data_IF_483169683962
#
_entry.id   IF_483169683962
#
_cell.length_a   1.000
_cell.length_b   1.000
_cell.length_c   1.000
_cell.angle_alpha   90.00
_cell.angle_beta   90.00
_cell.angle_gamma   90.00
#
_symmetry.space_group_name_H-M   'P 1'
#
loop_
_entity.id
_entity.type
_entity.pdbx_description
1 polymer ?
#
# COMPACT_ATOMS: atom_id res chain seq x y z
N UNK A 1 -27.89 9.42 14.04
CA UNK A 1 -28.76 8.95 12.97
C UNK A 1 -27.24 8.92 11.74
N UNK A 2 -26.74 7.96 11.96
CA UNK A 2 -25.53 7.81 10.86
C UNK A 2 -26.54 7.97 9.14
N UNK A 3 -25.80 8.54 8.04
CA UNK A 3 -26.43 8.92 7.07
C UNK A 3 -25.92 7.29 6.13
N UNK A 4 -27.09 7.37 5.63
CA UNK A 4 -27.59 5.88 5.03
C UNK A 4 -26.60 6.46 3.72
N UNK A 5 -26.32 7.48 3.31
CA UNK A 5 -26.05 7.80 1.54
C UNK A 5 -24.39 7.55 1.53
N UNK A 6 -23.68 7.89 2.73
CA UNK A 6 -22.57 7.62 3.29
C UNK A 6 -21.78 6.41 3.04
N UNK A 7 -22.54 5.29 3.11
CA UNK A 7 -22.21 3.71 3.22
C UNK A 7 -22.61 3.52 1.99
N UNK A 8 -23.09 3.61 0.74
CA UNK A 8 -23.24 3.48 -0.18
C UNK A 8 -22.64 3.30 -1.15
N UNK A 9 -21.96 4.92 -1.15
CA UNK A 9 -21.19 5.42 -2.34
C UNK A 9 -19.53 4.99 -1.80
N UNK A 10 -18.53 4.33 -0.24
CA UNK A 10 -17.90 3.84 0.05
C UNK A 10 -18.01 2.79 -0.47
N UNK A 11 -18.97 1.42 -0.77
CA UNK A 11 -19.12 0.50 -1.32
C UNK A 11 -19.25 0.24 -2.65
N UNK A 12 -19.41 1.18 -3.04
CA UNK A 12 -19.37 1.41 -4.82
C UNK A 12 -17.88 1.78 -4.90
N UNK A 13 -17.53 2.70 -4.55
CA UNK A 13 -16.32 2.68 -5.04
C UNK A 13 -15.26 1.79 -4.59
N UNK A 14 -15.30 1.27 -3.40
CA UNK A 14 -14.15 0.01 -3.10
C UNK A 14 -14.61 -1.26 -3.71
N UNK A 15 -15.58 -1.54 -4.42
CA UNK A 15 -16.42 -2.44 -5.39
C UNK A 15 -15.16 -2.53 -6.55
N UNK A 16 -15.35 -1.25 -7.08
CA UNK A 16 -14.54 -0.55 -8.28
C UNK A 16 -13.12 -0.65 -8.15
N UNK A 17 -12.42 -0.57 -7.18
CA UNK A 17 -10.83 -0.75 -6.75
C UNK A 17 -10.51 -2.15 -6.95
N UNK A 18 -11.75 -3.01 -6.25
CA UNK A 18 -11.33 -4.45 -6.05
C UNK A 18 -11.34 -5.00 -7.69
N UNK A 19 -11.82 -4.67 -8.47
CA UNK A 19 -12.76 -4.99 -9.76
C UNK A 19 -11.51 -4.65 -10.43
N UNK A 20 -10.62 -3.72 -10.48
CA UNK A 20 -9.75 -3.21 -11.00
C UNK A 20 -8.96 -3.79 -10.67
N UNK A 21 -8.28 -4.25 -9.44
CA UNK A 21 -6.95 -4.99 -9.35
C UNK A 21 -7.30 -6.23 -9.56
N UNK A 22 -8.17 -6.60 -9.80
CA UNK A 22 -8.67 -8.17 -10.09
C UNK A 22 -7.79 -8.41 -11.44
N UNK A 23 -8.37 -6.88 -12.24
CA UNK A 23 -8.23 -7.15 -13.36
C UNK A 23 -7.04 -7.40 -13.55
N UNK A 24 -5.85 -6.46 -13.17
CA UNK A 24 -4.11 -6.00 -13.29
C UNK A 24 -3.74 -6.68 -12.39
N UNK A 25 -3.88 -7.64 -12.47
CA UNK A 25 -3.18 -8.97 -11.78
C UNK A 25 -2.65 -10.09 -12.75
N UNK A 26 -3.04 -10.09 -13.96
CA UNK A 26 -2.43 -10.45 -15.03
C UNK A 26 -0.89 -9.67 -15.55
N UNK A 27 -1.29 -8.44 -15.39
CA UNK A 27 -0.77 -7.47 -16.61
C UNK A 27 0.65 -6.16 -15.71
N UNK A 28 0.19 -5.92 -14.34
CA UNK A 28 0.98 -5.21 -13.94
C UNK A 28 2.27 -5.65 -12.92
N UNK A 29 3.31 -4.65 -13.02
CA UNK A 29 4.70 -5.45 -12.43
C UNK A 29 5.23 -3.98 -11.60
N UNK A 30 5.19 -4.67 -10.24
CA UNK A 30 5.40 -3.72 -9.12
C UNK A 30 6.72 -3.96 -9.04
N UNK A 31 7.97 -2.38 -8.83
CA UNK A 31 9.12 -2.33 -9.07
C UNK A 31 10.36 -1.34 -7.53
N UNK A 32 9.04 -1.17 -6.95
CA UNK A 32 9.25 -0.35 -5.57
C UNK A 32 10.01 -1.48 -4.78
N UNK A 33 11.89 -0.84 -4.79
CA UNK A 33 12.86 -1.79 -4.00
C UNK A 33 12.58 -1.87 -2.57
N UNK A 34 13.12 -2.52 -2.02
CA UNK A 34 13.31 -3.01 -0.60
C UNK A 34 15.23 -2.78 -0.53
N UNK A 35 15.49 -2.17 0.11
CA UNK A 35 16.67 -2.19 0.45
C UNK A 35 17.13 -2.97 1.58
N UNK A 36 17.34 -4.48 1.23
CA UNK A 36 17.32 -6.03 1.61
C UNK A 36 18.55 -6.28 2.67
N UNK A 37 19.66 -5.62 2.31
CA UNK A 37 20.48 -5.75 3.21
C UNK A 37 20.48 -4.67 4.54
N UNK A 38 19.17 -3.69 4.93
CA UNK A 38 19.49 -3.02 5.56
C UNK A 38 18.20 -3.66 6.16
N UNK A 39 17.37 -4.25 5.86
CA UNK A 39 16.34 -5.29 6.30
C UNK A 39 16.99 -6.66 6.91
N UNK A 40 17.82 -7.17 6.43
CA UNK A 40 18.36 -8.33 6.79
C UNK A 40 18.92 -8.03 8.42
N UNK A 41 19.62 -6.90 8.29
CA UNK A 41 20.65 -6.54 9.38
C UNK A 41 19.83 -5.80 10.61
N UNK A 42 18.11 -5.58 10.22
CA UNK A 42 17.23 -4.96 11.21
C UNK A 42 16.14 -5.96 11.59
N UNK A 43 16.01 -6.85 10.73
CA UNK A 43 14.94 -7.91 11.30
C UNK A 43 15.47 -9.95 10.86
N UNK A 44 15.32 -10.32 12.47
CA UNK A 44 15.55 -11.27 12.13
C UNK A 44 15.06 -12.21 11.60
N UNK A 45 15.94 -13.74 11.12
CA UNK A 45 15.13 -14.55 10.18
C UNK A 45 14.09 -15.43 10.07
N UNK A 46 13.40 -15.44 11.42
CA UNK A 46 12.69 -16.50 12.11
C UNK A 46 11.29 -15.08 12.34
N UNK A 47 11.72 -13.64 12.31
CA UNK A 47 10.56 -12.63 12.49
C UNK A 47 9.71 -13.08 11.80
N UNK A 48 8.37 -12.78 12.68
CA UNK A 48 6.93 -12.79 11.79
C UNK A 48 6.91 -10.66 11.01
N UNK A 49 6.70 -11.81 9.31
CA UNK A 49 6.61 -10.70 8.76
C UNK A 49 5.46 -10.35 7.93
N UNK A 50 4.85 -9.58 7.78
CA UNK A 50 3.43 -9.15 6.63
C UNK A 50 4.09 -8.16 5.55
N UNK A 51 3.41 -8.63 4.52
CA UNK A 51 3.60 -7.94 3.32
C UNK A 51 2.26 -7.65 3.68
N UNK A 52 1.33 -6.58 3.43
CA UNK A 52 0.30 -5.97 3.13
C UNK A 52 0.02 -5.34 1.90
N UNK A 53 -1.04 -5.69 1.33
CA UNK A 53 -0.61 -5.65 -0.12
C UNK A 53 0.20 -5.88 -0.81
N UNK A 54 0.24 -7.17 -0.57
CA UNK A 54 1.31 -7.92 -1.11
C UNK A 54 1.39 -8.10 -2.89
N UNK A 55 0.12 -7.93 -3.50
CA UNK A 55 -0.21 -8.09 -4.52
C UNK A 55 0.25 -9.85 -4.98
N UNK A 56 0.91 -9.90 -6.49
CA UNK A 56 1.75 -11.56 -6.59
C UNK A 56 2.23 -11.84 -5.41
N UNK A 57 2.75 -11.24 -4.53
CA UNK A 57 3.87 -11.86 -3.71
C UNK A 57 5.42 -11.59 -3.74
N UNK A 58 5.78 -10.71 -4.72
CA UNK A 58 6.74 -10.08 -4.99
C UNK A 58 8.09 -10.53 -4.30
N UNK A 59 7.27 -9.14 -3.00
CA UNK A 59 8.43 -9.32 -1.06
C UNK A 59 8.49 -10.41 -0.65
N UNK A 60 7.50 -11.32 -0.56
CA UNK A 60 7.31 -12.22 0.09
C UNK A 60 8.22 -13.33 -0.78
N UNK A 61 8.27 -13.82 -1.95
CA UNK A 61 9.60 -14.67 -2.24
C UNK A 61 10.66 -13.98 -2.44
N UNK A 62 11.08 -12.57 -2.23
CA UNK A 62 12.54 -12.18 -1.93
C UNK A 62 12.71 -12.41 -0.56
N UNK A 63 11.56 -12.31 0.12
CA UNK A 63 12.37 -12.46 1.65
C UNK A 63 12.57 -14.27 1.54
N UNK A 64 11.27 -14.95 0.89
CA UNK A 64 11.40 -16.33 1.51
C UNK A 64 12.87 -16.89 0.81
N UNK A 65 13.34 -16.42 -0.35
CA UNK A 65 14.32 -16.47 -0.82
C UNK A 65 15.78 -16.44 -0.51
N UNK A 66 15.69 -15.13 0.95
CA UNK A 66 17.02 -14.78 1.19
C UNK A 66 16.49 -15.51 3.02
N UNK A 67 16.12 -16.38 3.02
CA UNK A 67 15.68 -17.39 4.51
C UNK A 67 14.87 -16.66 5.25
N UNK A 68 13.83 -15.88 5.38
CA UNK A 68 12.82 -15.74 6.24
C UNK A 68 11.75 -16.51 6.13
N UNK A 69 11.67 -16.99 7.28
CA UNK A 69 10.96 -18.19 7.37
C UNK A 69 9.47 -17.89 7.97
N UNK A 70 8.90 -16.74 8.27
CA UNK A 70 7.34 -16.33 8.76
C UNK A 70 6.90 -15.06 8.14
N UNK A 71 7.16 -15.40 6.57
CA UNK A 71 6.28 -14.37 5.72
C UNK A 71 4.69 -14.85 5.45
N UNK A 72 4.13 -13.80 6.04
CA UNK A 72 2.30 -13.54 5.11
C UNK A 72 2.19 -12.59 4.24
N UNK A 73 1.70 -12.84 3.17
CA UNK A 73 1.43 -11.68 2.09
C UNK A 73 -0.05 -11.54 2.50
N UNK A 74 -0.89 -10.55 2.41
CA UNK A 74 -2.22 -10.08 2.44
C UNK A 74 -2.53 -9.03 1.71
N UNK A 75 -3.46 -9.40 0.35
CA UNK A 75 -3.84 -8.71 -0.50
C UNK A 75 -5.78 -8.64 -0.32
N UNK A 76 -6.39 -7.69 -0.88
CA UNK A 76 -7.73 -7.58 -0.93
C UNK A 76 -8.47 -7.92 -2.67
N UNK A 77 -7.19 -7.98 -3.20
CA UNK A 77 -7.75 -8.72 -4.63
C UNK A 77 -7.22 -10.18 -4.52
N UNK A 78 -8.42 -10.98 -4.92
CA UNK A 78 -8.55 -12.21 -5.01
C UNK A 78 -7.49 -13.32 -5.95
N UNK A 79 -7.89 -12.12 -7.30
CA UNK A 79 -6.77 -12.54 -8.49
C UNK A 79 -5.76 -12.67 -7.88
N UNK A 80 -5.01 -11.54 -7.69
CA UNK A 80 -3.30 -11.25 -7.08
C UNK A 80 -3.19 -12.55 -5.80
N UNK A 81 -3.92 -12.48 -4.87
CA UNK A 81 -3.74 -13.52 -3.77
C UNK A 81 -3.41 -15.26 -4.87
N UNK A 82 -4.69 -15.43 -5.55
CA UNK A 82 -4.83 -16.58 -6.54
C UNK A 82 -3.03 -17.01 -7.22
N UNK A 83 -2.49 -15.73 -7.56
CA UNK A 83 -1.45 -15.11 -8.65
C UNK A 83 -0.36 -15.45 -7.70
N UNK A 84 -0.38 -15.56 -6.51
CA UNK A 84 1.07 -15.36 -5.44
C UNK A 84 0.73 -16.35 -4.83
N UNK A 85 -0.22 -17.67 -4.50
CA UNK A 85 0.31 -18.52 -4.20
C UNK A 85 0.58 -20.00 -5.29
N UNK A 86 0.22 -19.28 -6.59
CA UNK A 86 0.89 -19.96 -7.53
C UNK A 86 2.56 -19.54 -7.96
N UNK A 87 2.70 -18.95 -7.79
CA UNK A 87 4.01 -18.04 -8.08
C UNK A 87 5.40 -18.66 -6.63
N UNK A 88 4.52 -18.48 -5.25
CA UNK A 88 5.29 -18.77 -4.07
C UNK A 88 4.44 -19.72 -3.23
N UNK A 89 4.10 -20.47 -3.75
CA UNK A 89 3.57 -21.88 -2.96
C UNK A 89 3.99 -22.80 -1.80
N UNK A 90 5.32 -21.59 -1.09
CA UNK A 90 6.36 -22.07 0.04
C UNK A 90 5.44 -21.11 1.10
N UNK A 91 4.89 -19.62 0.74
CA UNK A 91 4.14 -18.75 1.55
C UNK A 91 3.03 -18.54 1.57
N UNK A 92 2.95 -18.32 3.08
CA UNK A 92 1.21 -17.72 3.30
C UNK A 92 0.80 -16.78 2.54
N UNK A 93 -0.28 -16.69 1.90
CA UNK A 93 -1.08 -15.54 1.75
C UNK A 93 -2.92 -15.30 2.17
N UNK A 94 -3.31 -14.52 2.30
CA UNK A 94 -4.60 -14.00 3.22
C UNK A 94 -5.41 -13.23 2.61
N UNK A 95 -6.53 -13.48 1.53
CA UNK A 95 -6.84 -12.40 1.52
C UNK A 95 -8.24 -11.69 2.36
N UNK A 96 -7.88 -10.05 2.13
CA UNK A 96 -8.85 -9.30 3.32
C UNK A 96 -9.63 -8.64 2.49
N UNK A 97 -10.49 -8.33 2.90
CA UNK A 97 -11.65 -7.03 2.62
C UNK A 97 -11.68 -5.62 2.83
N UNK A 98 -10.08 -5.03 2.87
CA UNK A 98 -9.90 -3.93 3.07
C UNK A 98 -10.11 -3.16 4.86
N UNK A 99 -11.22 -3.95 5.53
CA UNK A 99 -11.52 -3.97 6.97
C UNK A 99 -10.30 -4.36 7.89
N UNK A 100 -10.57 -4.56 9.41
CA UNK A 100 -10.06 -5.18 10.09
C UNK A 100 -9.23 -6.69 9.71
N UNK A 101 -7.84 -6.37 10.03
CA UNK A 101 -6.86 -7.31 9.49
C UNK A 101 -7.50 -8.48 10.33
N UNK A 102 -7.47 -9.94 9.84
CA UNK A 102 -7.59 -11.33 10.38
C UNK A 102 -6.22 -11.71 11.42
N UNK A 103 -5.53 -10.89 12.17
CA UNK A 103 -4.47 -11.79 12.99
C UNK A 103 -4.57 -10.62 14.25
N UNK A 104 -4.25 -11.15 15.35
CA UNK A 104 -4.28 -10.61 16.44
C UNK A 104 -2.93 -9.45 16.83
N UNK A 105 -3.32 -8.50 17.88
CA UNK A 105 -2.62 -7.68 18.20
C UNK A 105 -1.25 -7.79 18.04
N UNK A 106 -0.62 -7.12 18.35
CA UNK A 106 0.89 -7.24 17.84
C UNK A 106 1.70 -8.39 17.75
N UNK A 107 1.53 -9.19 16.58
CA UNK A 107 1.54 -10.63 16.41
C UNK A 107 2.66 -10.74 15.23
N UNK A 108 3.22 -9.28 14.16
CA UNK A 108 4.52 -9.00 13.30
C UNK A 108 5.45 -8.36 13.77
N UNK A 109 6.81 -8.97 14.00
CA UNK A 109 7.80 -8.43 13.94
C UNK A 109 8.01 -6.99 12.80
N UNK A 110 7.81 -7.29 11.67
CA UNK A 110 7.90 -6.23 10.53
C UNK A 110 6.55 -6.20 9.84
N UNK A 111 5.92 -4.80 9.68
CA UNK A 111 4.92 -4.98 7.95
C UNK A 111 5.78 -4.24 7.04
N UNK A 112 5.24 -4.63 5.75
CA UNK A 112 5.95 -4.18 4.60
C UNK A 112 4.18 -3.60 3.47
N UNK A 113 4.31 -2.17 3.29
CA UNK A 113 3.26 -1.59 2.66
C UNK A 113 4.09 -0.73 1.56
N UNK A 114 4.50 -1.83 0.54
CA UNK A 114 4.85 -0.98 -0.76
C UNK A 114 3.78 -0.51 -2.20
N UNK A 115 4.01 0.67 -2.16
CA UNK A 115 2.30 1.26 -3.17
C UNK A 115 0.96 0.98 -2.97
N UNK A 116 0.82 0.77 -1.72
CA UNK A 116 -0.78 0.75 -1.30
C UNK A 116 -1.70 1.88 -0.94
N UNK A 117 -0.94 2.96 0.13
CA UNK A 117 -1.33 4.10 0.30
C UNK A 117 -1.41 4.85 -0.82
N UNK A 118 -1.07 5.02 -1.79
CA UNK A 118 -1.36 5.16 -3.32
C UNK A 118 -2.81 4.85 -4.13
N UNK A 119 -2.96 3.60 -3.34
CA UNK A 119 -4.13 2.54 -4.25
C UNK A 119 -5.40 2.83 -3.43
N UNK A 120 -5.38 3.40 -2.21
CA UNK A 120 -6.70 3.82 -1.22
C UNK A 120 -6.35 5.60 -1.39
N UNK A 121 -7.33 5.64 -2.35
CA UNK A 121 -7.50 7.60 -2.22
C UNK A 121 -7.99 8.26 -0.76
N UNK A 122 -9.03 7.74 -0.43
CA UNK A 122 -9.79 8.08 1.20
C UNK A 122 -8.71 8.10 1.82
N UNK A 123 -8.88 9.36 2.85
CA UNK A 123 -7.57 10.33 3.51
C UNK A 123 -8.47 8.98 4.87
N UNK A 124 -9.93 8.99 5.13
CA UNK A 124 -10.57 7.94 6.16
C UNK A 124 -10.03 6.53 5.79
N UNK A 125 -9.90 6.39 5.41
CA UNK A 125 -9.75 4.59 5.02
C UNK A 125 -7.82 3.95 4.91
N UNK A 126 -6.82 5.30 4.68
CA UNK A 126 -5.76 5.17 5.08
C UNK A 126 -5.18 5.28 6.30
N UNK A 127 -6.11 6.39 7.24
CA UNK A 127 -5.75 6.40 8.94
C UNK A 127 -6.33 4.84 8.78
N UNK A 128 -7.50 4.33 8.92
CA UNK A 128 -7.89 2.70 9.10
C UNK A 128 -6.93 2.11 9.11
N UNK A 129 -6.36 1.84 7.77
CA UNK A 129 -5.71 1.30 7.14
C UNK A 129 -4.07 0.87 8.11
N UNK A 130 -3.34 2.23 8.49
CA UNK A 130 -2.56 2.84 9.57
C UNK A 130 -2.85 2.35 10.69
N UNK A 131 -3.83 2.60 11.41
CA UNK A 131 -4.18 1.96 12.53
C UNK A 131 -3.79 0.39 12.58
N UNK A 132 -4.52 -0.02 11.67
CA UNK A 132 -4.49 -1.63 12.23
C UNK A 132 -3.14 -1.80 11.39
N UNK A 133 -2.68 -1.29 10.61
CA UNK A 133 -0.85 -1.74 10.79
C UNK A 133 -0.34 -1.48 12.01
N UNK A 134 -0.27 -0.23 12.42
CA UNK A 134 -0.05 -0.12 14.41
C UNK A 134 -0.35 -0.74 15.01
N UNK A 135 -2.10 -1.65 14.59
CA UNK A 135 -2.05 -2.92 15.75
C UNK A 135 -2.07 -4.05 15.93
N UNK A 136 -1.48 -4.89 14.53
CA UNK A 136 -0.84 -5.57 14.19
C UNK A 136 0.73 -6.23 14.50
N UNK A 137 1.21 -4.43 14.59
CA UNK A 137 2.71 -4.56 14.80
C UNK A 137 2.97 -4.87 16.26
N UNK A 138 3.97 -5.33 16.78
CA UNK A 138 4.36 -5.30 18.07
C UNK A 138 4.60 -3.93 18.37
N UNK A 139 5.00 -3.58 19.87
CA UNK A 139 5.80 -2.41 20.24
C UNK A 139 7.35 -2.62 19.59
N UNK A 140 7.91 -1.50 19.08
CA UNK A 140 9.03 -1.57 18.93
C UNK A 140 9.19 -2.13 17.36
N UNK A 141 7.70 -3.10 16.95
CA UNK A 141 8.15 -3.60 15.51
C UNK A 141 8.22 -2.54 14.22
N UNK A 142 9.02 -3.04 13.32
CA UNK A 142 9.45 -2.16 12.11
C UNK A 142 8.38 -2.54 10.93
N UNK A 143 7.77 -0.96 10.62
CA UNK A 143 7.14 -0.59 9.37
C UNK A 143 8.03 -0.14 8.28
N UNK A 144 7.65 -0.54 6.95
CA UNK A 144 8.71 0.52 5.98
C UNK A 144 7.97 0.23 4.92
N UNK A 145 7.44 1.61 4.83
CA UNK A 145 6.46 2.11 3.68
C UNK A 145 7.11 2.47 2.55
N UNK A 146 6.78 2.58 1.31
CA UNK A 146 7.29 2.68 0.21
C UNK A 146 6.16 3.58 -1.03
N UNK A 147 6.11 4.86 -0.96
CA UNK A 147 4.74 5.03 -1.57
C UNK A 147 4.99 6.36 -2.68
N UNK A 148 4.10 6.87 -3.01
CA UNK A 148 4.71 8.16 -3.91
C UNK A 148 4.05 9.51 -3.51
N UNK A 149 5.11 10.02 -3.18
CA UNK A 149 4.56 11.62 -2.83
C UNK A 149 3.99 12.20 -4.06
N UNK A 150 3.80 14.17 -4.19
CA UNK A 150 2.77 14.20 -5.22
C UNK A 150 4.13 14.38 -6.26
N UNK A 151 4.33 14.37 -7.44
CA UNK A 151 4.90 14.84 -8.26
C UNK A 151 4.99 16.27 -8.90
N UNK A 152 5.79 16.88 -9.41
CA UNK A 152 5.63 18.23 -10.45
C UNK A 152 6.43 18.07 -11.55
N UNK A 153 6.15 17.12 -11.93
CA UNK A 153 6.30 17.02 -13.46
C UNK A 153 5.13 17.32 -14.69
N UNK A 154 5.24 17.82 -15.36
CA UNK A 154 3.68 18.19 -16.53
C UNK A 154 2.75 17.40 -16.52
N UNK A 155 3.00 15.85 -17.10
CA UNK A 155 1.85 14.85 -17.02
C UNK A 155 1.32 14.92 -15.51
N UNK A 156 2.11 14.24 -14.63
CA UNK A 156 1.39 14.75 -13.35
C UNK A 156 0.33 15.57 -12.93
N UNK A 157 0.83 16.88 -13.00
CA UNK A 157 0.22 17.99 -12.33
C UNK A 157 -1.02 18.12 -13.41
N UNK A 158 -1.07 17.65 -14.86
CA UNK A 158 -1.97 17.96 -15.90
C UNK A 158 -2.89 17.09 -15.28
N UNK A 159 -3.02 15.55 -14.70
CA UNK A 159 -3.78 14.48 -14.34
C UNK A 159 -4.55 14.74 -13.09
N UNK A 160 -3.60 15.46 -12.41
CA UNK A 160 -4.19 16.15 -10.89
C UNK A 160 -5.27 17.12 -11.05
N UNK A 161 -5.14 18.47 -11.69
CA UNK A 161 -5.81 19.13 -11.91
C UNK A 161 -7.11 18.46 -12.87
N UNK A 162 -7.06 17.86 -13.84
CA UNK A 162 -7.88 17.18 -14.33
C UNK A 162 -8.98 16.91 -13.97
N UNK A 163 -8.18 15.93 -12.76
CA UNK A 163 -9.31 14.90 -12.01
C UNK A 163 -9.99 15.78 -10.63
N UNK A 164 -9.39 17.19 -10.69
CA UNK A 164 -9.98 18.06 -9.28
C UNK A 164 -11.47 18.81 -9.98
N UNK A 165 -11.16 19.06 -11.54
CA UNK A 165 -11.98 19.78 -12.04
C UNK A 165 -13.23 18.82 -12.46
N UNK A 166 -13.01 17.66 -12.76
CA UNK A 166 -14.23 16.13 -13.08
C UNK A 166 -15.19 16.66 -11.77
N UNK A 167 -14.06 16.43 -10.64
CA UNK A 167 -14.84 16.20 -9.66
C UNK A 167 -15.92 17.11 -9.18
N UNK A 168 -17.15 16.81 -9.64
CA UNK A 168 -18.56 17.48 -8.81
C UNK A 168 -19.23 17.02 -7.65
N UNK A 169 -19.06 18.04 -6.92
CA UNK A 169 -19.81 18.02 -5.28
C UNK A 169 -20.27 16.95 -4.36
N UNK A 170 -18.83 17.57 -3.57
CA UNK A 170 -18.65 17.29 -2.09
C UNK A 170 -17.99 15.89 -1.69
N UNK A 171 -17.21 15.76 -2.36
CA UNK A 171 -16.12 14.58 -2.43
C UNK A 171 -15.04 15.42 -2.57
N UNK A 172 -14.37 15.66 -1.13
CA UNK A 172 -13.19 16.79 -0.58
C UNK A 172 -12.37 15.76 -1.78
N UNK A 173 -12.11 15.74 -2.88
CA UNK A 173 -11.08 15.11 -3.83
C UNK A 173 -10.10 15.78 -3.18
N UNK A 174 -8.93 14.88 -2.73
CA UNK A 174 -7.63 15.51 -2.43
C UNK A 174 -6.76 15.34 -3.45
N UNK A 175 -5.66 16.51 -3.15
CA UNK A 175 -5.14 17.13 -4.27
C UNK A 175 -4.44 15.71 -4.47
N UNK A 176 -4.02 15.48 -5.88
CA UNK A 176 -3.23 14.41 -6.71
C UNK A 176 -3.49 13.25 -6.60
N UNK A 177 -4.81 13.25 -6.33
CA UNK A 177 -5.95 11.86 -6.94
C UNK A 177 -6.00 11.80 -8.65
N UNK A 178 -5.85 11.11 -9.30
CA UNK A 178 -6.23 10.96 -10.68
C UNK A 178 -6.61 9.46 -11.12
N UNK A 179 -6.95 9.51 -12.34
CA UNK A 179 -7.60 7.96 -12.67
C UNK A 179 -6.81 6.88 -13.68
N UNK A 180 -6.52 6.37 -13.74
CA UNK A 180 -5.53 5.39 -14.50
C UNK A 180 -5.97 5.36 -16.14
N UNK A 181 -5.54 5.02 -16.98
CA UNK A 181 -6.18 4.54 -18.50
C UNK A 181 -7.10 3.77 -18.51
N UNK A 182 -6.88 2.70 -17.56
CA UNK A 182 -7.51 1.20 -17.48
C UNK A 182 -8.47 1.34 -16.21
N UNK A 183 -8.82 2.92 -15.89
CA UNK A 183 -9.67 2.52 -14.79
C UNK A 183 -9.96 3.06 -13.38
N UNK A 184 -8.54 2.20 -13.00
CA UNK A 184 -8.24 2.32 -11.53
C UNK A 184 -7.99 3.94 -11.06
N UNK A 185 -8.42 4.18 -10.12
CA UNK A 185 -8.07 5.40 -9.11
C UNK A 185 -6.92 5.36 -8.03
N UNK A 186 -6.08 6.09 -8.31
CA UNK A 186 -5.21 6.14 -7.41
C UNK A 186 -4.64 7.59 -7.15
N UNK A 187 -3.88 7.77 -6.11
CA UNK A 187 -3.12 9.11 -5.19
C UNK A 187 -1.85 9.08 -5.37
N UNK A 188 -1.15 10.38 -6.14
CA UNK A 188 -0.49 10.73 -4.84
C UNK A 188 -0.10 11.68 -4.06
N UNK A 189 0.60 11.58 -3.00
CA UNK A 189 0.08 12.43 -1.04
C UNK A 189 1.42 13.89 -1.28
N UNK A 190 1.03 14.45 -0.65
CA UNK A 190 1.83 15.61 0.06
C UNK A 190 2.44 14.79 1.24
N UNK A 191 3.80 15.57 1.38
CA UNK A 191 4.72 14.99 2.54
C UNK A 191 4.14 15.14 3.82
N UNK A 192 3.20 16.17 3.93
CA UNK A 192 2.72 16.47 4.84
C UNK A 192 1.47 15.69 5.42
N UNK A 193 0.72 15.01 4.15
CA UNK A 193 0.10 13.92 4.35
C UNK A 193 0.56 12.66 5.01
N UNK A 194 1.67 12.19 4.88
CA UNK A 194 2.34 11.19 5.12
C UNK A 194 3.30 11.51 6.58
N UNK A 195 3.40 12.64 6.98
CA UNK A 195 3.72 13.30 8.34
C UNK A 195 2.83 12.96 9.13
N UNK A 196 1.41 13.46 8.93
CA UNK A 196 0.40 13.43 9.99
C UNK A 196 0.07 11.77 9.75
N UNK A 197 -0.10 11.01 8.91
CA UNK A 197 -0.51 9.46 8.61
C UNK A 197 0.35 8.52 9.50
N UNK A 198 2.01 9.36 9.33
CA UNK A 198 2.46 7.76 10.80
C UNK A 198 3.24 9.01 11.48
N UNK A 199 2.62 9.65 12.06
CA UNK A 199 2.72 10.17 13.61
C UNK A 199 2.56 9.67 14.67
N UNK A 200 1.87 8.38 14.69
CA UNK A 200 1.71 7.46 15.73
C UNK A 200 3.63 6.60 15.82
N UNK A 201 4.12 6.98 14.56
CA UNK A 201 5.59 6.10 14.59
C UNK A 201 6.77 6.91 15.12
N UNK A 202 7.53 6.44 15.48
CA UNK A 202 9.03 6.86 15.22
C UNK A 202 9.66 6.69 13.84
N UNK A 203 9.84 7.85 13.15
CA UNK A 203 10.71 7.93 11.66
C UNK A 203 12.13 7.69 11.80
N UNK A 204 12.82 6.46 12.05
CA UNK A 204 14.09 6.59 11.84
C UNK A 204 14.95 6.79 10.45
N UNK A 205 14.23 6.55 9.49
CA UNK A 205 14.76 7.11 7.99
C UNK A 205 13.56 7.65 6.82
N UNK A 206 13.87 8.51 6.40
CA UNK A 206 13.25 8.56 4.97
C UNK A 206 13.96 8.91 4.13
N UNK A 207 13.87 8.39 2.71
CA UNK A 207 14.85 8.12 1.94
C UNK A 207 13.84 8.25 0.62
N UNK A 208 13.75 9.31 -0.66
CA UNK A 208 13.92 9.57 -1.93
C UNK A 208 14.24 9.04 -2.91
N UNK A 209 14.24 8.78 -3.99
CA UNK A 209 14.50 7.95 -5.18
C UNK A 209 13.61 8.08 -6.26
N UNK A 210 14.26 7.75 -7.33
CA UNK A 210 13.71 7.57 -9.03
C UNK A 210 13.61 6.16 -8.87
N UNK A 211 11.92 6.08 -9.47
CA UNK A 211 11.67 4.62 -10.20
C UNK A 211 10.81 4.58 -11.04
N UNK A 212 10.61 3.56 -11.28
CA UNK A 212 9.12 3.32 -12.24
C UNK A 212 7.77 3.26 -11.69
N UNK A 213 6.64 3.82 -12.10
CA UNK A 213 5.24 3.25 -12.01
C UNK A 213 4.94 1.79 -12.93
N UNK A 214 3.88 1.04 -12.19
CA UNK A 214 3.83 0.21 -12.95
C UNK A 214 3.23 -0.21 -14.18
N UNK A 215 3.03 1.38 -14.99
CA UNK A 215 3.26 1.65 -16.18
C UNK A 215 4.17 1.71 -17.16
N UNK A 216 5.63 1.43 -16.28
CA UNK A 216 6.89 2.15 -16.60
C UNK A 216 7.13 3.74 -16.75
N UNK A 217 6.70 4.40 -16.67
CA UNK A 217 6.84 5.66 -16.45
C UNK A 217 7.62 5.89 -14.97
N UNK A 218 8.22 7.33 -15.50
CA UNK A 218 9.17 7.84 -14.60
C UNK A 218 8.37 8.38 -13.20
N UNK A 219 8.83 7.83 -12.22
CA UNK A 219 8.50 8.24 -10.64
C UNK A 219 9.48 8.70 -9.44
N UNK A 220 9.27 9.56 -8.69
CA UNK A 220 10.15 9.91 -7.48
C UNK A 220 9.20 9.23 -6.97
N UNK A 221 9.51 8.18 -5.96
CA UNK A 221 8.72 7.30 -4.94
C UNK A 221 9.87 8.00 -2.83
N UNK A 222 9.13 7.85 -2.00
CA UNK A 222 9.51 7.94 -0.75
C UNK A 222 9.55 6.52 -0.34
N UNK A 223 10.64 6.19 0.32
CA UNK A 223 10.28 5.32 1.32
C UNK A 223 10.67 6.03 2.69
N UNK A 224 10.03 4.89 4.02
CA UNK A 224 10.06 5.22 5.05
C UNK A 224 10.89 4.28 5.99
N UNK A 225 11.56 4.11 7.01
CA UNK A 225 11.97 3.33 7.62
C UNK A 225 11.03 4.13 9.14
N UNK A 226 10.52 3.28 9.95
CA UNK A 226 9.46 3.51 10.99
C UNK A 226 9.01 2.98 12.41
N UNK A 227 8.91 2.94 13.67
CA UNK A 227 8.83 2.17 14.84
C UNK A 227 7.74 2.29 15.47
N UNK A 228 6.84 1.68 15.89
CA UNK A 228 5.58 1.30 16.23
C UNK A 228 6.12 1.31 17.81
#
# INVERSE_FOLDING_TARGET
LLNTKDATLTTDASANQSEFWNQSAASKVFSHPLDHARFERTVARDASILDYGCGRGRLCGELGGRGFTQVVGADFSSEMIAAARRDHPSVSFTHVDGGTLPFDDASFDAVLLFAVLTCVPPRTAQRMLIAEVHRVLKRGGLLVVSDYPLQTDARNVARYDAFARDSHDGEACDYGTFRLPDGGTVRHHAMSWFDELFAPFTVEERVEFDAKTMNGNPARIAQWWLRA
#
